data_IF_057644675904
#
_entry.id   IF_057644675904
#
_cell.length_a   1.000
_cell.length_b   1.000
_cell.length_c   1.000
_cell.angle_alpha   90.00
_cell.angle_beta   90.00
_cell.angle_gamma   90.00
#
_symmetry.space_group_name_H-M   'P 1'
#
loop_
_entity.id
_entity.type
_entity.pdbx_description
1 polymer ?
#
# COMPACT_ATOMS: atom_id res chain seq x y z
N UNK A 1 5.22 -11.26 -25.87
CA UNK A 1 5.72 -9.90 -24.82
C UNK A 1 6.73 -9.77 -24.99
N UNK A 2 7.41 -8.95 -25.06
CA UNK A 2 9.13 -8.42 -24.61
C UNK A 2 9.29 -8.98 -23.46
N UNK A 3 9.91 -10.08 -22.78
CA UNK A 3 11.02 -10.40 -21.50
C UNK A 3 11.00 -9.43 -20.13
N UNK A 4 11.31 -8.46 -20.59
CA UNK A 4 11.83 -6.96 -19.72
C UNK A 4 10.56 -6.48 -19.36
N UNK A 5 9.41 -6.68 -19.96
CA UNK A 5 8.02 -6.13 -19.35
C UNK A 5 6.90 -6.93 -18.82
N UNK A 6 7.15 -8.22 -19.13
CA UNK A 6 6.88 -9.19 -18.57
C UNK A 6 7.36 -9.16 -17.09
N UNK A 7 9.01 -9.67 -16.95
CA UNK A 7 9.07 -9.43 -15.47
C UNK A 7 8.97 -8.44 -14.62
N UNK A 8 8.80 -6.96 -15.40
CA UNK A 8 8.14 -5.60 -14.64
C UNK A 8 7.10 -6.09 -14.17
N UNK A 9 5.87 -6.64 -14.94
CA UNK A 9 4.46 -6.70 -14.74
C UNK A 9 4.58 -7.96 -13.37
N UNK A 10 4.71 -8.74 -13.44
CA UNK A 10 5.37 -9.78 -12.54
C UNK A 10 5.63 -8.93 -11.32
N UNK A 11 7.04 -8.52 -11.57
CA UNK A 11 7.12 -7.87 -10.04
C UNK A 11 6.41 -6.79 -9.51
N UNK A 12 5.70 -6.22 -10.07
CA UNK A 12 4.92 -4.94 -10.14
C UNK A 12 3.37 -5.99 -9.11
N UNK A 13 3.02 -7.18 -9.68
CA UNK A 13 2.01 -7.80 -9.52
C UNK A 13 2.54 -8.76 -7.77
N UNK A 14 4.07 -8.52 -7.84
CA UNK A 14 4.70 -9.49 -6.48
C UNK A 14 4.35 -8.45 -5.69
N UNK A 15 4.55 -6.87 -5.77
CA UNK A 15 4.71 -5.93 -4.38
C UNK A 15 3.01 -5.91 -4.27
N UNK A 16 1.93 -6.02 -5.27
CA UNK A 16 1.21 -5.69 -4.89
C UNK A 16 0.37 -6.64 -4.16
N UNK A 17 0.97 -7.36 -4.26
CA UNK A 17 0.35 -9.15 -3.99
C UNK A 17 1.03 -8.78 -1.68
N UNK A 18 2.65 -8.38 -1.96
CA UNK A 18 2.64 -8.18 -0.25
C UNK A 18 2.18 -6.96 0.24
N UNK A 19 1.79 -5.79 -0.54
CA UNK A 19 0.70 -4.42 0.04
C UNK A 19 -0.13 -5.37 0.16
N UNK A 20 -1.52 -6.06 -0.61
CA UNK A 20 -2.65 -6.56 -0.14
C UNK A 20 -2.38 -7.70 0.94
N UNK A 21 -1.48 -8.56 1.19
CA UNK A 21 -1.26 -9.08 2.70
C UNK A 21 -1.00 -8.33 3.80
N UNK A 22 -0.54 -7.40 3.78
CA UNK A 22 -0.12 -6.44 4.71
C UNK A 22 -1.41 -5.93 5.42
N UNK A 23 -2.02 -5.03 4.37
CA UNK A 23 -3.33 -4.42 4.48
C UNK A 23 -4.35 -5.48 5.07
N UNK A 24 -4.33 -6.84 4.62
CA UNK A 24 -5.17 -7.79 5.30
C UNK A 24 -5.00 -7.70 6.51
N UNK A 25 -4.02 -8.02 6.97
CA UNK A 25 -2.59 -9.01 8.00
C UNK A 25 -3.66 -7.43 9.05
N UNK A 26 -3.08 -6.20 8.96
CA UNK A 26 -3.32 -4.82 9.29
C UNK A 26 -4.92 -4.94 10.18
N UNK A 27 -6.02 -4.86 8.89
CA UNK A 27 -7.21 -4.57 9.41
C UNK A 27 -7.54 -6.09 9.87
N UNK A 28 -7.47 -7.21 9.90
CA UNK A 28 -7.93 -8.31 10.06
C UNK A 28 -7.22 -8.93 11.64
N UNK A 29 -5.96 -8.20 11.61
CA UNK A 29 -5.44 -8.98 13.01
C UNK A 29 -4.88 -7.89 14.03
N UNK A 30 -4.08 -6.32 13.22
CA UNK A 30 -3.77 -5.48 13.97
C UNK A 30 -4.90 -4.89 14.86
N UNK A 31 -5.68 -4.32 14.28
CA UNK A 31 -6.51 -3.64 14.19
C UNK A 31 -7.81 -4.19 16.00
N UNK A 32 -7.73 -5.47 15.60
CA UNK A 32 -8.72 -6.15 16.61
C UNK A 32 -7.64 -6.42 17.66
N UNK A 33 -6.52 -6.86 17.51
CA UNK A 33 -5.95 -6.53 18.90
C UNK A 33 -6.00 -5.80 19.71
N UNK A 34 -5.68 -4.65 19.03
CA UNK A 34 -5.43 -3.22 19.39
C UNK A 34 -6.48 -2.96 20.48
N UNK A 35 -7.60 -3.44 19.55
CA UNK A 35 -9.18 -2.99 20.25
C UNK A 35 -9.49 -3.78 21.19
N UNK A 36 -9.11 -4.95 21.31
CA UNK A 36 -8.53 -6.07 22.40
C UNK A 36 -8.18 -5.42 23.71
N UNK A 37 -6.78 -5.12 22.98
CA UNK A 37 -6.11 -4.59 24.48
C UNK A 37 -6.71 -3.13 25.10
N UNK A 38 -7.74 -2.32 24.30
CA UNK A 38 -8.05 -1.52 24.89
C UNK A 38 -9.30 -1.64 25.57
N UNK A 39 -10.01 -2.72 25.81
CA UNK A 39 -10.95 -3.56 26.57
C UNK A 39 -10.18 -3.81 27.86
N UNK A 40 -9.11 -3.97 28.27
CA UNK A 40 -7.97 -4.60 28.97
C UNK A 40 -7.65 -3.07 29.79
N UNK A 41 -7.37 -2.38 29.10
CA UNK A 41 -6.74 -1.56 30.00
C UNK A 41 -7.47 -0.17 30.24
N UNK A 42 -7.24 0.62 31.46
CA UNK A 42 -7.76 1.55 31.89
C UNK A 42 -7.23 2.92 31.20
N UNK A 43 -6.93 3.07 29.53
CA UNK A 43 -6.84 4.47 28.31
C UNK A 43 -7.18 3.41 27.49
N UNK A 44 -8.58 3.42 27.21
CA UNK A 44 -8.95 2.67 26.15
C UNK A 44 -9.34 3.72 24.92
N UNK A 45 -8.37 3.27 24.38
CA UNK A 45 -8.91 4.27 22.77
C UNK A 45 -8.57 3.00 22.05
N UNK A 46 -10.43 3.24 21.28
CA UNK A 46 -10.18 2.23 20.38
C UNK A 46 -10.16 2.68 19.03
N UNK A 47 -9.68 2.06 17.99
CA UNK A 47 -9.31 2.03 17.05
C UNK A 47 -10.68 2.72 16.16
N UNK A 48 -10.59 4.34 15.67
CA UNK A 48 -11.50 4.62 14.67
C UNK A 48 -10.89 4.30 13.42
N UNK A 49 -11.78 3.95 12.46
CA UNK A 49 -11.67 3.60 10.95
C UNK A 49 -11.40 4.97 10.57
N UNK A 50 -10.44 5.75 10.00
CA UNK A 50 -10.55 6.80 9.17
C UNK A 50 -10.71 6.74 7.60
N UNK A 51 -11.25 7.58 6.84
CA UNK A 51 -11.57 7.51 5.29
C UNK A 51 -9.76 7.00 4.58
N UNK A 52 -9.10 7.30 5.52
CA UNK A 52 -7.73 7.20 4.32
C UNK A 52 -7.62 5.34 4.52
N UNK A 53 -8.22 4.77 5.64
CA UNK A 53 -7.50 2.75 5.84
C UNK A 53 -8.37 2.48 4.30
N UNK A 54 -9.94 3.01 4.39
CA UNK A 54 -10.90 2.63 3.25
C UNK A 54 -10.26 2.93 1.41
N UNK A 55 -9.65 4.13 1.94
CA UNK A 55 -9.06 4.88 0.68
C UNK A 55 -7.95 3.26 -0.03
N UNK A 56 -6.92 2.94 1.21
CA UNK A 56 -5.74 2.21 1.07
C UNK A 56 -6.55 0.45 0.53
N UNK A 57 -7.54 0.13 1.89
CA UNK A 57 -8.28 -1.40 1.86
C UNK A 57 -8.31 -1.26 -0.11
N UNK A 58 -9.32 -0.57 -1.29
CA UNK A 58 -9.98 -0.33 -2.04
C UNK A 58 -8.58 0.01 -3.27
N UNK A 59 -7.74 0.64 -3.20
CA UNK A 59 -6.94 1.08 -3.90
C UNK A 59 -5.92 -0.06 -4.23
N UNK A 60 -5.60 -1.10 -3.09
CA UNK A 60 -5.34 -2.44 -2.72
C UNK A 60 -5.57 -3.34 -3.49
N UNK A 61 -7.10 -3.66 -3.04
CA UNK A 61 -7.87 -4.31 -4.11
C UNK A 61 -8.51 -3.64 -5.14
N UNK A 62 -8.24 -2.84 -5.60
CA UNK A 62 -8.17 -2.71 -7.24
C UNK A 62 -6.80 -3.07 -8.10
N UNK A 63 -5.78 -2.83 -7.19
CA UNK A 63 -4.51 -2.72 -7.79
C UNK A 63 -3.97 -4.56 -8.07
N UNK A 64 -4.50 -5.13 -7.07
CA UNK A 64 -3.85 -6.60 -7.13
C UNK A 64 -4.64 -6.99 -8.35
N UNK A 65 -5.87 -7.62 -8.27
CA UNK A 65 -6.97 -8.02 -9.43
C UNK A 65 -6.39 -7.15 -10.70
N UNK A 66 -5.86 -6.34 -11.23
CA UNK A 66 -5.89 -5.46 -12.42
C UNK A 66 -4.52 -6.22 -12.89
N UNK A 67 -3.21 -6.46 -11.73
CA UNK A 67 -2.19 -7.11 -12.22
C UNK A 67 -1.75 -8.34 -12.40
N UNK A 68 -3.07 -9.57 -11.73
CA UNK A 68 -3.59 -10.49 -11.64
C UNK A 68 -3.55 -10.66 -13.30
N UNK A 69 -4.63 -9.62 -13.79
CA UNK A 69 -5.17 -9.74 -14.77
C UNK A 69 -4.50 -9.42 -15.76
N UNK A 70 -3.74 -8.41 -16.15
CA UNK A 70 -2.38 -7.63 -16.34
C UNK A 70 -1.15 -9.26 -17.23
N UNK A 71 -1.33 -9.77 -16.59
CA UNK A 71 -0.82 -11.50 -16.59
C UNK A 71 -1.24 -12.42 -16.93
N UNK A 72 -2.38 -12.63 -17.09
CA UNK A 72 -3.15 -13.76 -17.48
C UNK A 72 -4.17 -13.47 -18.76
N UNK A 73 -4.56 -12.21 -18.45
CA UNK A 73 -5.69 -11.74 -19.02
C UNK A 73 -5.05 -11.92 -20.95
N UNK A 74 -5.90 -12.99 -21.88
CA UNK A 74 -5.71 -13.20 -23.33
C UNK A 74 -5.95 -11.47 -24.33
N UNK A 75 -6.91 -11.07 -23.23
CA UNK A 75 -7.20 -9.55 -23.99
C UNK A 75 -7.02 -8.23 -22.91
N UNK A 76 -6.64 -6.94 -23.31
CA UNK A 76 -6.89 -5.74 -22.15
C UNK A 76 -8.49 -5.29 -22.38
N UNK A 77 -8.93 -5.83 -21.13
CA UNK A 77 -10.05 -5.20 -20.91
C UNK A 77 -10.27 -3.78 -20.80
N UNK A 78 -9.19 -2.97 -20.98
CA UNK A 78 -9.36 -1.57 -21.48
C UNK A 78 -8.73 -1.44 -22.52
N UNK A 79 -8.96 -1.28 -24.29
CA UNK A 79 -8.42 -1.16 -25.08
C UNK A 79 -7.54 -0.05 -25.39
N UNK A 80 -8.13 0.99 -24.67
CA UNK A 80 -7.78 2.42 -24.64
C UNK A 80 -6.66 2.18 -23.61
N UNK A 81 -5.12 3.03 -24.38
CA UNK A 81 -4.13 2.77 -23.03
C UNK A 81 -3.74 3.91 -22.45
N UNK A 82 -4.54 5.00 -22.58
CA UNK A 82 -4.68 6.35 -21.71
C UNK A 82 -5.48 5.78 -20.32
N UNK A 83 -6.79 5.13 -21.05
CA UNK A 83 -7.75 4.77 -19.77
C UNK A 83 -6.95 4.18 -18.97
N UNK A 84 -6.24 2.79 -19.40
CA UNK A 84 -5.76 1.91 -18.58
C UNK A 84 -4.72 2.62 -17.34
N UNK A 85 -3.82 3.19 -18.10
CA UNK A 85 -2.84 4.11 -17.39
C UNK A 85 -3.44 4.87 -16.05
N UNK A 86 -4.70 5.87 -16.89
CA UNK A 86 -5.39 6.35 -15.75
C UNK A 86 -5.50 5.76 -14.32
N UNK A 87 -6.66 4.65 -14.75
CA UNK A 87 -6.90 3.44 -13.92
C UNK A 87 -6.17 2.99 -13.24
N UNK A 88 -4.96 2.66 -13.50
CA UNK A 88 -3.83 2.10 -12.70
C UNK A 88 -3.14 3.45 -11.97
N UNK A 89 -2.97 4.40 -12.17
CA UNK A 89 -2.21 5.42 -11.80
C UNK A 89 -3.17 6.62 -10.28
N UNK A 90 -4.28 6.45 -11.01
CA UNK A 90 -5.35 6.74 -9.72
C UNK A 90 -4.61 6.29 -8.45
N UNK A 91 -5.56 4.80 -8.39
CA UNK A 91 -4.72 4.26 -6.94
C UNK A 91 -3.56 3.94 -6.46
N UNK A 92 -2.67 4.00 -7.45
CA UNK A 92 -1.18 4.22 -7.17
C UNK A 92 -0.92 6.22 -5.96
N UNK A 93 -1.14 6.84 -6.87
CA UNK A 93 -1.38 8.08 -6.39
C UNK A 93 -2.09 7.88 -4.82
N UNK A 94 -3.66 7.80 -4.97
CA UNK A 94 -3.76 7.50 -3.56
C UNK A 94 -3.32 6.97 -2.44
N UNK A 95 -2.57 5.47 -2.72
CA UNK A 95 -1.65 4.78 -2.01
C UNK A 95 -0.70 5.91 -1.48
N UNK A 96 -0.13 6.25 -2.68
CA UNK A 96 0.92 7.49 -2.18
C UNK A 96 0.52 8.74 -1.32
N UNK A 97 -0.59 9.08 -1.44
CA UNK A 97 -1.07 10.23 -1.17
C UNK A 97 -1.25 10.34 0.20
N UNK A 98 -2.24 9.32 0.53
CA UNK A 98 -2.76 8.93 2.03
C UNK A 98 -1.72 8.85 2.65
N UNK A 99 -1.16 7.81 2.13
CA UNK A 99 0.37 7.54 3.23
C UNK A 99 1.37 8.77 3.36
N UNK A 100 1.52 9.57 2.52
CA UNK A 100 2.43 10.57 2.75
C UNK A 100 1.69 11.48 4.14
N UNK A 101 0.41 11.74 3.87
CA UNK A 101 -0.47 12.52 5.20
C UNK A 101 -0.29 11.82 6.10
N UNK A 102 -0.41 10.32 6.35
CA UNK A 102 -0.40 9.56 7.86
C UNK A 102 0.57 9.64 8.01
N UNK A 103 1.78 9.46 7.77
CA UNK A 103 3.27 9.95 8.32
C UNK A 103 3.44 11.54 8.67
N UNK A 104 3.20 12.38 7.46
CA UNK A 104 3.03 13.92 8.46
C UNK A 104 1.90 13.89 9.00
N UNK A 105 1.15 13.56 9.64
CA UNK A 105 0.23 13.70 11.09
C UNK A 105 1.07 12.98 11.96
N UNK A 106 1.11 11.86 11.74
CA UNK A 106 2.14 11.17 12.96
C UNK A 106 3.47 11.79 13.49
N UNK A 107 4.17 12.50 12.80
CA UNK A 107 4.89 13.64 12.62
C UNK A 107 4.78 14.71 13.82
N UNK A 108 3.62 15.21 13.33
CA UNK A 108 3.27 16.03 14.14
C UNK A 108 2.34 16.08 15.39
N UNK A 109 1.89 14.68 15.69
CA UNK A 109 1.60 13.96 16.54
C UNK A 109 3.00 13.82 17.67
N UNK A 110 3.88 13.72 17.25
CA UNK A 110 4.90 13.05 17.89
C UNK A 110 5.73 14.71 18.53
N UNK A 111 5.32 15.26 17.38
CA UNK A 111 5.96 16.59 17.92
C UNK A 111 4.88 17.16 18.97
N UNK A 112 3.90 17.45 18.87
CA UNK A 112 2.91 17.71 19.97
C UNK A 112 3.27 16.92 21.23
N UNK A 113 3.08 15.69 21.30
CA UNK A 113 3.70 14.84 22.45
C UNK A 113 5.15 15.01 23.11
N UNK A 114 5.79 15.22 22.08
CA UNK A 114 7.25 15.73 23.18
C UNK A 114 7.17 16.99 23.69
N UNK A 115 6.27 18.03 23.11
CA UNK A 115 6.38 19.62 23.35
C UNK A 115 5.38 19.57 24.96
N UNK A 116 4.91 18.94 24.50
CA UNK A 116 3.59 18.47 25.92
C UNK A 116 4.32 17.44 27.33
N UNK A 117 5.40 16.62 27.02
CA UNK A 117 6.01 15.88 28.09
C UNK A 117 7.80 16.12 27.54
N UNK A 118 8.33 16.93 28.18
CA UNK A 118 9.80 17.24 27.74
C UNK A 118 10.77 16.22 28.85
N UNK A 119 10.00 15.28 29.80
CA UNK A 119 10.82 14.82 30.20
C UNK A 119 10.78 12.97 29.36
N UNK A 120 9.96 12.71 28.40
CA UNK A 120 10.16 11.26 27.48
C UNK A 120 9.77 11.91 25.94
N UNK A 121 11.12 11.73 25.79
CA UNK A 121 11.30 12.19 24.04
C UNK A 121 10.81 11.04 23.69
N UNK A 122 9.95 11.23 23.09
CA UNK A 122 9.30 9.89 22.13
C UNK A 122 10.30 9.65 20.79
N UNK A 123 10.84 9.38 19.98
CA UNK A 123 11.39 8.82 18.74
C UNK A 123 10.83 8.15 17.92
N UNK A 124 10.62 8.78 16.70
CA UNK A 124 9.77 7.83 15.62
C UNK A 124 10.88 7.46 14.84
N UNK A 125 11.16 5.86 15.02
CA UNK A 125 11.82 5.78 13.99
C UNK A 125 11.35 4.83 12.59
N UNK A 126 11.56 5.21 11.25
CA UNK A 126 11.19 4.31 10.57
C UNK A 126 11.47 2.94 10.88
N UNK A 127 10.92 2.18 10.11
CA UNK A 127 11.27 0.61 10.20
C UNK A 127 11.96 -0.45 12.13
N UNK A 128 11.50 0.93 13.01
CA UNK A 128 12.37 0.33 14.19
C UNK A 128 11.43 0.27 14.76
N UNK A 129 11.12 -0.73 15.75
CA UNK A 129 9.93 -1.15 17.01
C UNK A 129 10.70 -0.99 18.01
N UNK A 130 10.73 -0.24 19.27
CA UNK A 130 11.62 -0.24 20.33
C UNK A 130 11.22 -0.77 20.90
N UNK A 131 10.15 -2.01 21.05
CA UNK A 131 9.41 -2.77 21.85
C UNK A 131 10.04 -4.24 21.16
N UNK A 132 10.79 -5.11 22.57
CA UNK A 132 11.25 -6.41 21.60
C UNK A 132 10.17 -7.79 22.49
N UNK A 133 9.26 -7.41 23.13
CA UNK A 133 8.52 -8.45 23.65
C UNK A 133 7.34 -8.71 22.76
N UNK A 134 7.35 -10.41 22.12
CA UNK A 134 6.12 -10.95 21.63
C UNK A 134 5.23 -10.36 20.61
N UNK A 135 4.58 -10.72 21.02
CA UNK A 135 3.17 -9.90 19.82
C UNK A 135 2.78 -8.70 19.67
N UNK A 136 3.60 -7.68 20.70
CA UNK A 136 3.75 -6.23 20.41
C UNK A 136 4.31 -5.67 19.61
N UNK A 137 5.67 -6.62 19.36
CA UNK A 137 6.76 -6.23 18.32
C UNK A 137 6.44 -6.51 16.94
N UNK A 138 5.63 -7.97 16.94
CA UNK A 138 4.50 -8.10 15.67
C UNK A 138 3.55 -7.01 15.34
N UNK A 139 2.95 -6.57 16.33
CA UNK A 139 2.00 -5.30 15.73
C UNK A 139 2.60 -4.30 15.34
N UNK A 140 3.76 -4.12 15.67
CA UNK A 140 4.51 -2.96 15.76
C UNK A 140 4.86 -2.97 14.24
N UNK A 141 5.70 -3.98 13.88
CA UNK A 141 6.50 -4.41 12.48
C UNK A 141 4.77 -4.04 11.44
N UNK A 142 3.83 -5.09 11.57
CA UNK A 142 2.88 -4.64 10.65
C UNK A 142 2.31 -3.47 10.63
N UNK A 143 2.18 -2.57 11.47
CA UNK A 143 1.57 -0.95 11.92
C UNK A 143 2.70 -0.42 10.74
N UNK A 144 4.27 -0.76 11.48
CA UNK A 144 5.39 0.08 10.28
C UNK A 144 5.11 -0.53 8.99
N UNK A 145 5.09 -1.42 8.61
CA UNK A 145 4.98 -2.05 7.20
C UNK A 145 3.76 -1.27 6.15
N UNK A 146 2.48 -1.23 7.13
CA UNK A 146 1.18 -0.76 6.62
C UNK A 146 1.61 0.58 5.93
N UNK A 147 2.60 1.33 6.37
CA UNK A 147 2.46 3.03 5.99
C UNK A 147 3.70 2.78 5.16
N UNK A 148 4.36 2.31 5.13
CA UNK A 148 6.03 1.97 3.79
C UNK A 148 5.36 1.16 2.79
N UNK A 149 4.81 -0.02 2.79
CA UNK A 149 4.70 -0.78 1.69
C UNK A 149 3.86 -0.54 0.52
N UNK A 150 2.39 0.35 0.75
CA UNK A 150 1.76 0.82 -0.06
C UNK A 150 2.31 2.07 -0.71
N UNK A 151 3.15 2.79 0.03
CA UNK A 151 4.31 3.59 -1.20
C UNK A 151 4.82 3.10 -2.19
N UNK A 152 5.72 2.10 -1.70
CA UNK A 152 6.19 1.41 -2.08
C UNK A 152 5.53 0.76 -3.23
N UNK A 153 4.27 0.28 -3.40
CA UNK A 153 3.45 -0.67 -4.44
C UNK A 153 2.73 1.01 -5.44
N UNK A 154 2.77 1.55 -4.77
CA UNK A 154 2.13 3.03 -5.83
C UNK A 154 3.45 3.68 -6.26
N UNK A 155 4.57 3.36 -6.22
CA UNK A 155 5.77 3.96 -6.80
C UNK A 155 6.09 2.93 -7.73
N UNK A 156 5.81 2.07 -7.25
CA UNK A 156 6.14 0.66 -8.74
C UNK A 156 5.32 0.88 -9.34
N UNK A 157 4.17 1.18 -9.59
CA UNK A 157 2.89 0.87 -10.04
C UNK A 157 3.03 2.18 -11.45
N UNK A 158 3.52 3.63 -10.55
CA UNK A 158 3.70 4.50 -11.51
C UNK A 158 4.89 4.09 -12.58
N UNK A 159 5.83 3.47 -12.01
CA UNK A 159 6.67 2.92 -12.96
C UNK A 159 6.13 1.97 -13.99
N UNK A 160 5.72 1.29 -13.41
CA UNK A 160 4.64 0.40 -14.82
C UNK A 160 4.05 1.30 -15.97
N UNK A 161 3.28 2.28 -14.94
CA UNK A 161 2.83 3.27 -15.83
C UNK A 161 2.96 4.34 -17.33
N UNK A 162 4.24 4.30 -16.19
CA UNK A 162 5.30 5.19 -17.15
C UNK A 162 6.14 4.70 -18.56
N UNK A 163 6.47 3.31 -17.98
CA UNK A 163 7.57 2.16 -19.01
C UNK A 163 6.36 2.35 -19.94
N UNK A 164 5.07 1.80 -19.35
CA UNK A 164 4.31 0.89 -20.58
C UNK A 164 3.32 2.30 -21.86
N UNK A 165 3.27 4.01 -21.13
CA UNK A 165 3.14 4.46 -21.92
C UNK A 165 4.21 5.48 -22.74
N UNK A 166 5.40 5.22 -22.61
CA UNK A 166 6.89 5.38 -23.37
C UNK A 166 6.89 4.15 -24.54
N UNK A 167 6.87 3.23 -24.00
CA UNK A 167 7.11 1.94 -24.67
C UNK A 167 6.02 1.13 -25.31
N UNK A 168 4.89 1.53 -25.19
CA UNK A 168 3.29 1.31 -26.07
C UNK A 168 2.85 -0.15 -25.50
N UNK A 169 1.43 -0.32 -25.67
CA UNK A 169 1.50 -1.53 -25.16
C UNK A 169 1.87 -2.73 -26.21
N UNK A 170 2.45 -3.69 -25.80
CA UNK A 170 3.45 -4.95 -26.07
C UNK A 170 2.72 -5.72 -26.97
N UNK A 171 1.23 -5.76 -26.92
CA UNK A 171 0.65 -6.55 -27.78
C UNK A 171 1.03 -6.45 -29.11
N UNK A 172 1.80 -7.21 -29.79
CA UNK A 172 2.29 -7.53 -31.20
C UNK A 172 0.76 -7.14 -31.43
N UNK A 173 0.67 -6.21 -33.03
CA UNK A 173 -0.75 -5.95 -33.88
C UNK A 173 -0.91 -7.46 -34.66
N UNK A 174 0.07 -8.90 -34.59
CA UNK A 174 -0.26 -9.51 -34.95
C UNK A 174 -1.20 -10.58 -35.41
N UNK A 175 -2.62 -10.17 -34.49
CA UNK A 175 -3.74 -11.10 -33.74
C UNK A 175 -5.05 -10.41 -35.41
N UNK A 176 -4.58 -9.19 -35.64
CA UNK A 176 -5.48 -8.67 -36.22
C UNK A 176 -5.76 -9.03 -37.88
N UNK A 177 -5.26 -10.37 -38.19
CA UNK A 177 -5.24 -10.98 -39.62
C UNK A 177 -5.23 -12.74 -39.48
N UNK A 178 -6.23 -12.99 -38.83
CA UNK A 178 -6.51 -14.53 -38.96
C UNK A 178 -7.98 -14.29 -38.67
#
# INVERSE_FOLDING_TARGET
MAPAIFGLRLWVAFVALVNFIIIITFHAYVIPSINKGADEGEFSQHYEYYWGDYAIAIASVVLLPAYIYSIWGKKSLVSNKYARAVLMLLPALFLIGVQIHQIDDTIKFIKMRNESRPGHQYKTEPFSCAIRDGDLYTICIFARSETFVPIVAGFFAIIEVAVTLFRGPLHSPKETYL
#
